data_IF_524098193680
#
_entry.id   IF_524098193680
#
_cell.length_a   1.000
_cell.length_b   1.000
_cell.length_c   1.000
_cell.angle_alpha   90.00
_cell.angle_beta   90.00
_cell.angle_gamma   90.00
#
_symmetry.space_group_name_H-M   'P 1'
#
loop_
_entity.id
_entity.type
_entity.pdbx_description
1 polymer ?
#
# COMPACT_ATOMS: atom_id res chain seq x y z
N UNK A 1 -6.89 10.89 -33.02
CA UNK A 1 -5.82 10.06 -33.06
C UNK A 1 -6.42 9.31 -31.51
N UNK A 2 -6.90 7.79 -31.57
CA UNK A 2 -6.47 7.03 -30.27
C UNK A 2 -5.15 7.57 -29.55
N UNK A 3 -4.99 7.92 -28.31
CA UNK A 3 -3.05 7.78 -27.93
C UNK A 3 -3.24 6.78 -27.22
N UNK A 4 -2.87 5.68 -26.67
CA UNK A 4 -2.71 4.58 -25.90
C UNK A 4 -1.34 5.02 -24.86
N UNK A 5 -1.32 5.24 -24.10
CA UNK A 5 -0.45 5.45 -22.85
C UNK A 5 -0.42 4.27 -21.89
N UNK A 6 0.69 4.01 -21.18
CA UNK A 6 1.04 3.18 -19.59
C UNK A 6 1.13 4.11 -18.74
N UNK A 7 0.36 3.60 -17.46
CA UNK A 7 0.37 4.36 -16.37
C UNK A 7 -0.01 3.41 -14.87
N UNK A 8 0.40 4.05 -13.77
CA UNK A 8 -0.29 2.93 -12.89
C UNK A 8 -1.28 3.61 -12.30
N UNK A 9 -2.30 3.22 -11.53
CA UNK A 9 -3.51 3.60 -10.74
C UNK A 9 -3.27 3.33 -9.78
N UNK A 10 -3.40 5.18 -9.65
CA UNK A 10 -3.09 5.79 -8.12
C UNK A 10 -4.23 5.67 -7.30
N UNK A 11 -5.69 5.56 -7.52
CA UNK A 11 -7.06 5.47 -6.79
C UNK A 11 -7.99 4.80 -7.51
N UNK A 12 -8.40 3.98 -6.73
CA UNK A 12 -9.81 3.53 -7.69
C UNK A 12 -10.87 4.12 -6.43
N UNK A 13 -12.27 4.20 -7.51
CA UNK A 13 -13.58 4.62 -6.37
C UNK A 13 -14.50 4.33 -7.60
N UNK A 14 -15.12 3.93 -7.10
CA UNK A 14 -16.93 3.52 -7.65
C UNK A 14 -17.14 2.95 -9.10
N UNK A 15 -15.50 2.08 -10.00
CA UNK A 15 -15.52 1.67 -10.99
C UNK A 15 -14.84 3.59 -12.27
N UNK A 16 -14.77 4.18 -11.36
CA UNK A 16 -13.13 5.14 -12.06
C UNK A 16 -12.21 4.80 -11.08
N UNK A 17 -10.94 5.04 -12.12
CA UNK A 17 -9.49 5.19 -11.66
C UNK A 17 -8.50 6.25 -12.12
N UNK A 18 -7.83 6.18 -11.36
CA UNK A 18 -7.04 7.90 -11.73
C UNK A 18 -5.69 7.38 -11.85
N UNK A 19 -5.27 7.38 -13.11
CA UNK A 19 -3.92 6.56 -13.62
C UNK A 19 -3.16 8.07 -13.59
N UNK A 20 -1.98 7.83 -13.33
CA UNK A 20 -0.45 8.36 -13.37
C UNK A 20 -0.27 8.07 -14.62
N UNK A 21 0.26 8.86 -15.32
CA UNK A 21 1.02 8.76 -16.65
C UNK A 21 2.42 9.56 -16.69
N UNK A 22 2.85 9.32 -17.73
CA UNK A 22 4.67 10.52 -17.70
C UNK A 22 4.02 12.01 -18.05
N UNK A 23 2.59 11.94 -18.76
CA UNK A 23 1.96 13.33 -18.81
C UNK A 23 1.09 13.96 -17.85
N UNK A 24 1.03 13.00 -16.65
CA UNK A 24 -0.14 13.53 -15.97
C UNK A 24 -1.06 12.44 -15.39
N UNK A 25 -2.35 13.20 -14.73
CA UNK A 25 -3.08 11.94 -13.76
C UNK A 25 -4.36 12.08 -14.68
N UNK A 26 -4.80 10.91 -15.00
CA UNK A 26 -6.11 10.83 -16.42
C UNK A 26 -6.90 9.66 -15.68
N UNK A 27 -8.19 10.38 -15.40
CA UNK A 27 -9.08 9.58 -14.72
C UNK A 27 -9.92 8.77 -16.33
N UNK A 28 -9.91 7.56 -15.04
CA UNK A 28 -10.88 6.29 -16.80
C UNK A 28 -11.52 5.85 -15.79
N UNK A 29 -12.21 4.94 -16.98
CA UNK A 29 -13.23 4.16 -16.39
C UNK A 29 -12.90 2.74 -17.18
N UNK A 30 -13.17 1.74 -16.72
CA UNK A 30 -12.73 0.08 -16.84
C UNK A 30 -13.62 -0.22 -17.64
N UNK A 31 -12.91 -1.25 -18.80
CA UNK A 31 -13.80 -1.38 -20.30
C UNK A 31 -14.82 -2.25 -19.48
N UNK A 32 -15.75 -2.19 -20.40
CA UNK A 32 -16.99 -4.09 -19.35
C UNK A 32 -16.28 -5.51 -20.01
N UNK A 33 -14.83 -5.67 -20.31
CA UNK A 33 -13.88 -6.78 -20.74
C UNK A 33 -13.09 -6.97 -19.70
N UNK A 34 -12.67 -6.22 -18.82
CA UNK A 34 -12.04 -5.50 -17.41
C UNK A 34 -13.08 -7.20 -16.78
N UNK A 35 -14.14 -6.76 -16.53
CA UNK A 35 -14.90 -7.49 -15.51
C UNK A 35 -15.34 -8.79 -15.79
N UNK A 36 -15.04 -8.97 -17.24
CA UNK A 36 -15.42 -10.49 -17.55
C UNK A 36 -14.74 -11.53 -17.48
N UNK A 37 -13.42 -10.80 -17.45
CA UNK A 37 -11.69 -11.61 -16.88
C UNK A 37 -12.08 -12.32 -15.41
N UNK A 38 -12.62 -11.54 -14.38
CA UNK A 38 -12.45 -11.74 -13.14
C UNK A 38 -11.61 -11.36 -11.91
N UNK A 39 -10.92 -10.24 -12.79
CA UNK A 39 -9.98 -9.65 -12.03
C UNK A 39 -10.16 -8.10 -12.30
N UNK A 40 -10.57 -7.56 -11.58
CA UNK A 40 -10.88 -5.88 -11.20
C UNK A 40 -9.32 -5.24 -11.19
N UNK A 41 -9.13 -4.03 -12.29
CA UNK A 41 -7.96 -3.42 -11.69
C UNK A 41 -8.21 -2.63 -9.94
N UNK A 42 -6.88 -2.65 -9.60
CA UNK A 42 -6.70 -2.54 -8.18
C UNK A 42 -5.57 -0.96 -8.27
N UNK A 43 -5.43 -0.86 -7.28
CA UNK A 43 -4.75 0.18 -6.64
C UNK A 43 -3.29 -0.21 -7.11
N UNK A 44 -2.27 0.74 -7.69
CA UNK A 44 -1.33 -0.32 -8.10
C UNK A 44 -0.69 -0.67 -9.70
N UNK A 45 -1.83 -1.10 -9.88
CA UNK A 45 -1.81 -1.67 -11.18
C UNK A 45 -1.50 -0.66 -12.27
N UNK A 46 -0.13 -1.33 -12.97
CA UNK A 46 0.03 -0.55 -14.14
C UNK A 46 -0.65 -1.68 -15.57
N UNK A 47 -1.12 -0.48 -16.20
CA UNK A 47 -2.30 -0.19 -17.26
C UNK A 47 -2.26 0.29 -18.48
N UNK A 48 -2.55 -0.08 -19.65
CA UNK A 48 -2.92 0.17 -20.70
C UNK A 48 -4.15 1.45 -20.47
N UNK A 49 -3.96 2.10 -20.88
CA UNK A 49 -5.35 3.52 -20.93
C UNK A 49 -5.05 4.10 -22.61
N UNK A 50 -6.26 4.43 -23.08
CA UNK A 50 -6.52 5.24 -24.61
C UNK A 50 -7.38 6.55 -23.55
N UNK A 51 -6.74 7.47 -24.30
CA UNK A 51 -7.80 8.69 -24.23
C UNK A 51 -8.08 9.37 -25.33
N UNK A 52 -9.13 9.96 -25.37
CA UNK A 52 -10.24 9.87 -26.33
C UNK A 52 -10.67 11.34 -25.63
N UNK A 53 -11.09 12.58 -26.53
CA UNK A 53 -11.83 13.94 -25.78
C UNK A 53 -11.37 14.41 -24.36
N UNK A 54 -10.23 13.78 -23.84
CA UNK A 54 -10.37 13.95 -22.36
C UNK A 54 -10.60 13.14 -21.17
N UNK A 55 -11.45 11.72 -21.93
CA UNK A 55 -11.87 10.61 -21.11
C UNK A 55 -11.41 9.37 -21.33
N UNK A 56 -10.66 9.17 -20.09
CA UNK A 56 -9.53 7.64 -20.07
C UNK A 56 -10.70 6.33 -20.12
N UNK A 57 -10.11 5.65 -20.91
CA UNK A 57 -10.53 4.17 -20.61
C UNK A 57 -9.15 3.51 -20.25
N UNK A 58 -9.49 2.38 -19.68
CA UNK A 58 -8.77 0.75 -18.73
C UNK A 58 -8.82 -0.07 -19.90
N UNK A 59 -8.11 0.05 -21.19
CA UNK A 59 -7.63 -1.56 -21.96
C UNK A 59 -7.59 -2.78 -21.36
N UNK A 60 -6.54 -2.69 -20.38
CA UNK A 60 -5.31 -3.84 -20.17
C UNK A 60 -4.89 -3.32 -19.02
N UNK A 61 -5.05 -4.60 -17.90
CA UNK A 61 -3.61 -4.42 -16.88
C UNK A 61 -2.74 -5.50 -17.23
N UNK A 62 -1.56 -4.81 -16.75
CA UNK A 62 -0.22 -5.35 -17.13
C UNK A 62 -0.11 -6.45 -16.00
N UNK A 63 0.92 -7.21 -16.73
CA UNK A 63 1.13 -8.42 -15.42
C UNK A 63 1.58 -7.84 -13.65
N UNK A 64 1.10 -8.33 -13.17
CA UNK A 64 1.57 -8.07 -11.71
C UNK A 64 2.47 -9.00 -11.04
N UNK A 65 3.47 -8.14 -10.01
CA UNK A 65 4.42 -8.84 -9.36
C UNK A 65 3.97 -9.06 -8.29
N UNK A 66 2.80 -8.78 -7.73
CA UNK A 66 2.48 -9.13 -6.63
C UNK A 66 0.68 -8.87 -6.32
N UNK A 67 -0.31 -9.56 -5.32
CA UNK A 67 -1.33 -8.96 -5.35
C UNK A 67 -1.87 -9.19 -3.77
N UNK A 68 -2.57 -8.26 -3.20
CA UNK A 68 -3.11 -7.95 -2.12
C UNK A 68 -4.94 -7.95 -2.39
N UNK A 69 -5.47 -9.14 -1.01
CA UNK A 69 -6.67 -8.75 -0.94
C UNK A 69 -7.91 -7.64 -0.02
N UNK A 70 -6.71 -7.72 0.61
CA UNK A 70 -7.09 -6.82 2.33
C UNK A 70 -5.40 -6.33 2.38
N UNK A 71 -4.98 -4.91 2.25
CA UNK A 71 -6.05 -4.01 1.35
C UNK A 71 -5.88 -4.58 -0.15
N UNK A 72 -7.00 -3.94 -0.58
CA UNK A 72 -6.93 -4.67 -2.38
C UNK A 72 -6.35 -3.73 -3.16
N UNK A 73 -4.86 -4.01 -2.95
CA UNK A 73 -3.80 -3.64 -3.85
C UNK A 73 -2.75 -4.24 -4.94
N UNK A 74 -1.95 -3.85 -5.41
CA UNK A 74 -1.02 -4.42 -6.82
C UNK A 74 0.41 -3.93 -6.50
N UNK A 75 1.26 -4.74 -6.92
CA UNK A 75 2.94 -4.19 -7.42
C UNK A 75 3.01 -3.49 -6.31
N UNK A 76 3.44 -4.26 -5.24
CA UNK A 76 3.49 -3.44 -3.70
C UNK A 76 4.83 -3.38 -3.47
N UNK A 77 5.93 -2.53 -3.25
CA UNK A 77 7.50 -2.93 -3.19
C UNK A 77 7.23 -3.45 -1.81
N UNK A 78 6.96 -2.16 -0.73
CA UNK A 78 7.05 -2.73 0.67
C UNK A 78 5.67 -2.40 1.32
N UNK A 79 5.53 -3.09 2.70
CA UNK A 79 4.20 -2.79 3.38
C UNK A 79 4.60 -2.23 4.76
N UNK A 80 3.55 -1.60 5.11
CA UNK A 80 3.92 -0.98 6.31
C UNK A 80 2.73 -1.46 7.08
N UNK A 81 2.90 -1.95 8.60
CA UNK A 81 2.47 -2.11 9.49
C UNK A 81 1.75 -1.09 10.58
N UNK A 82 1.01 -0.04 10.71
CA UNK A 82 0.86 0.49 11.45
C UNK A 82 0.13 0.12 12.61
N UNK A 83 1.19 0.27 13.74
CA UNK A 83 0.21 -0.42 15.06
C UNK A 83 0.45 0.65 16.03
N UNK A 84 0.11 0.45 17.64
CA UNK A 84 0.04 0.73 18.51
C UNK A 84 -0.35 0.32 19.81
N UNK A 85 0.68 0.65 21.19
CA UNK A 85 0.11 -0.36 22.31
C UNK A 85 -0.81 0.57 22.93
N UNK A 86 -1.25 2.00 22.67
CA UNK A 86 -2.36 2.84 23.58
C UNK A 86 -3.18 3.02 22.51
N UNK A 87 -4.00 3.32 23.14
CA UNK A 87 -5.80 3.49 22.44
C UNK A 87 -6.01 3.58 21.28
N UNK A 88 -5.92 2.89 20.40
CA UNK A 88 -6.44 1.38 20.38
C UNK A 88 -4.78 0.57 20.67
N UNK A 89 -5.15 -0.42 21.75
CA UNK A 89 -3.95 -1.47 21.34
C UNK A 89 -3.72 -2.49 20.47
N UNK A 90 -2.80 -2.48 19.59
CA UNK A 90 -3.09 -3.38 18.36
C UNK A 90 -2.57 -5.08 19.00
N UNK A 91 -3.43 -5.75 18.45
CA UNK A 91 -3.32 -7.26 18.38
C UNK A 91 -2.02 -7.18 17.64
N UNK A 92 -0.95 -8.46 18.47
CA UNK A 92 -0.43 -9.20 17.56
C UNK A 92 -0.23 -10.01 16.55
N UNK A 93 -1.94 -10.63 16.39
CA UNK A 93 -2.15 -11.64 15.45
C UNK A 93 -2.58 -10.75 14.40
N UNK A 94 -2.74 -9.21 14.39
CA UNK A 94 -2.99 -8.23 13.28
C UNK A 94 -1.63 -8.25 12.67
N UNK A 95 -0.93 -8.18 12.97
CA UNK A 95 0.86 -8.23 12.52
C UNK A 95 1.16 -9.33 11.77
N UNK A 96 0.82 -10.18 12.94
CA UNK A 96 1.51 -11.81 11.98
C UNK A 96 0.81 -11.89 11.17
N UNK A 97 -0.66 -11.85 10.53
CA UNK A 97 -1.60 -12.03 9.81
C UNK A 97 -1.09 -11.28 8.67
N UNK A 98 -0.78 -10.21 8.75
CA UNK A 98 -0.43 -9.24 7.61
C UNK A 98 1.01 -9.72 6.93
N UNK A 99 1.67 -9.60 8.07
CA UNK A 99 3.33 -10.35 8.26
C UNK A 99 3.78 -11.39 7.01
N UNK A 100 2.79 -12.22 7.52
CA UNK A 100 2.58 -13.81 6.56
C UNK A 100 1.75 -13.67 5.47
N UNK A 101 0.69 -12.93 5.29
CA UNK A 101 0.90 -12.73 3.72
C UNK A 101 1.42 -11.86 3.09
N UNK A 102 2.16 -11.13 3.24
CA UNK A 102 2.91 -10.22 3.03
C UNK A 102 4.46 -11.23 2.44
N UNK A 103 4.97 -12.42 3.34
CA UNK A 103 5.56 -13.41 3.11
C UNK A 103 5.42 -14.13 1.93
N UNK A 104 4.14 -14.73 2.22
CA UNK A 104 3.93 -15.49 1.06
C UNK A 104 3.58 -14.88 -0.68
N UNK A 105 3.66 -13.52 -0.37
CA UNK A 105 4.30 -12.34 -1.69
C UNK A 105 5.36 -11.68 -1.92
N UNK A 106 6.33 -12.59 -1.16
CA UNK A 106 7.49 -11.85 -1.21
C UNK A 106 7.94 -10.64 -0.89
N UNK A 107 6.78 -9.97 -0.13
CA UNK A 107 6.82 -8.18 -0.11
C UNK A 107 7.65 -8.07 1.51
N UNK A 108 8.60 -7.10 1.91
CA UNK A 108 9.04 -6.64 2.93
C UNK A 108 8.09 -6.06 3.48
N UNK A 109 7.73 -6.60 4.93
CA UNK A 109 6.88 -5.64 5.86
C UNK A 109 8.08 -4.88 6.84
N UNK A 110 7.34 -3.47 7.32
CA UNK A 110 8.07 -2.73 8.20
C UNK A 110 6.79 -2.49 9.19
N UNK A 111 7.17 -2.89 10.78
CA UNK A 111 6.18 -2.18 11.60
C UNK A 111 6.55 -1.13 12.01
N UNK A 112 6.03 0.04 11.96
CA UNK A 112 5.58 1.23 12.79
C UNK A 112 4.86 1.64 14.00
N UNK A 113 5.00 1.40 15.04
CA UNK A 113 4.79 1.63 16.36
C UNK A 113 4.47 3.22 16.42
N UNK A 114 2.81 3.27 15.91
CA UNK A 114 2.60 4.81 16.88
C UNK A 114 2.76 4.99 17.71
N UNK A 115 2.45 6.40 18.10
CA UNK A 115 2.36 6.98 19.49
C UNK A 115 3.33 6.22 20.72
N UNK A 116 4.24 6.21 20.32
CA UNK A 116 5.65 6.08 21.06
C UNK A 116 5.96 7.11 22.45
N UNK A 117 5.02 8.60 21.90
CA UNK A 117 5.27 9.45 22.74
C UNK A 117 4.63 9.26 24.13
N UNK A 118 3.40 8.28 24.19
CA UNK A 118 2.80 7.98 25.43
C UNK A 118 3.01 6.97 26.17
N UNK A 119 3.74 5.58 25.02
CA UNK A 119 4.37 4.68 25.88
C UNK A 119 5.94 4.13 25.19
N UNK A 120 7.00 4.64 25.37
CA UNK A 120 8.17 4.10 24.81
C UNK A 120 8.38 2.43 25.35
N UNK A 121 8.15 2.35 26.70
CA UNK A 121 9.09 0.46 26.93
C UNK A 121 8.16 -0.18 26.36
N UNK A 122 6.59 -0.11 25.24
CA UNK A 122 5.60 -1.30 24.79
C UNK A 122 6.77 -1.43 23.27
N UNK A 123 7.33 -0.48 22.61
CA UNK A 123 7.75 -0.58 21.37
C UNK A 123 8.97 -1.66 21.62
N UNK A 124 9.81 -1.54 22.52
CA UNK A 124 10.66 -2.37 22.82
C UNK A 124 10.44 -3.71 22.59
N UNK A 125 9.29 -4.00 23.56
CA UNK A 125 8.55 -5.20 23.74
C UNK A 125 8.00 -6.04 22.05
N UNK A 126 7.46 -4.96 21.36
CA UNK A 126 7.41 -5.26 20.30
C UNK A 126 8.55 -5.64 19.12
N UNK A 127 9.74 -4.73 19.82
CA UNK A 127 10.99 -5.05 18.51
C UNK A 127 11.49 -6.68 19.24
N UNK A 128 11.09 -6.72 20.64
CA UNK A 128 12.44 -7.78 21.19
C UNK A 128 11.03 -9.14 20.73
N UNK A 129 9.58 -8.74 20.22
CA UNK A 129 8.33 -10.49 19.83
C UNK A 129 9.13 -10.40 18.61
N UNK A 130 9.35 -9.30 17.75
CA UNK A 130 9.53 -9.42 16.07
C UNK A 130 11.08 -9.55 15.86
N UNK A 131 12.29 -9.26 16.99
CA UNK A 131 13.75 -9.80 16.29
C UNK A 131 14.18 -10.87 15.95
N UNK A 132 13.22 -11.85 15.75
CA UNK A 132 13.20 -13.25 14.76
C UNK A 132 12.80 -13.13 13.33
N UNK A 133 11.76 -12.06 13.04
CA UNK A 133 11.25 -12.25 12.10
C UNK A 133 11.89 -10.80 11.00
N UNK A 134 12.18 -11.03 9.96
CA UNK A 134 12.51 -10.36 9.10
C UNK A 134 11.74 -9.04 9.19
N UNK A 135 11.00 -8.36 9.96
CA UNK A 135 10.14 -7.36 9.98
C UNK A 135 10.77 -6.28 10.97
N UNK A 136 11.18 -5.56 10.13
CA UNK A 136 11.84 -3.79 11.05
C UNK A 136 11.11 -3.13 11.99
N UNK A 137 11.52 -2.98 13.14
CA UNK A 137 10.21 -2.16 13.93
C UNK A 137 10.64 -0.81 14.00
N UNK A 138 10.08 0.50 13.36
CA UNK A 138 10.17 1.99 13.80
C UNK A 138 9.23 2.39 14.71
N UNK A 139 9.66 3.11 15.06
CA UNK A 139 8.94 3.84 16.47
C UNK A 139 8.56 5.76 15.75
N UNK A 140 7.39 5.68 16.13
CA UNK A 140 7.08 7.30 15.29
C UNK A 140 6.00 7.45 16.53
N UNK A 141 5.67 8.32 16.57
CA UNK A 141 4.52 10.19 17.10
C UNK A 141 4.34 10.84 16.15
N UNK A 142 3.29 10.64 15.25
CA UNK A 142 2.76 11.41 14.54
C UNK A 142 2.31 12.93 15.07
N UNK A 143 2.04 12.83 16.36
CA UNK A 143 1.84 14.02 17.00
C UNK A 143 2.80 14.95 17.62
N UNK A 144 3.41 14.39 17.89
CA UNK A 144 4.97 15.30 18.47
C UNK A 144 6.73 15.12 16.94
N UNK A 145 5.80 14.61 15.90
CA UNK A 145 6.95 14.38 15.09
C UNK A 145 7.91 13.74 15.08
N UNK A 146 7.93 12.89 15.89
CA UNK A 146 9.47 12.07 16.42
C UNK A 146 9.47 10.75 15.30
N UNK A 147 10.56 10.27 14.82
CA UNK A 147 10.42 8.96 14.32
C UNK A 147 10.06 8.89 12.89
N UNK A 148 9.78 10.60 11.57
CA UNK A 148 9.15 10.26 10.96
C UNK A 148 10.37 10.07 9.72
N UNK A 149 11.15 10.49 9.83
CA UNK A 149 12.69 10.39 8.71
C UNK A 149 12.78 9.17 8.62
N UNK A 150 12.72 7.96 9.47
CA UNK A 150 12.88 7.00 9.60
C UNK A 150 11.96 6.32 8.77
N UNK A 151 10.53 6.28 9.04
CA UNK A 151 9.43 6.01 7.97
C UNK A 151 9.47 6.53 6.46
N UNK A 152 9.97 7.79 6.79
CA UNK A 152 9.81 8.46 5.48
C UNK A 152 10.80 7.93 4.58
N UNK A 153 12.23 7.53 5.21
CA UNK A 153 13.06 6.73 4.31
C UNK A 153 12.52 5.32 3.60
N UNK A 154 11.62 4.52 4.20
CA UNK A 154 11.36 3.70 3.99
C UNK A 154 10.23 3.70 2.85
N UNK A 155 9.28 4.47 2.72
CA UNK A 155 8.38 4.83 1.88
C UNK A 155 9.02 5.62 0.65
N UNK A 156 10.06 6.43 0.70
CA UNK A 156 11.30 6.90 -0.27
C UNK A 156 11.86 6.27 -1.04
N UNK A 157 12.20 5.24 -0.30
CA UNK A 157 12.97 3.96 -1.07
C UNK A 157 12.52 2.93 -2.26
N UNK A 158 11.18 2.82 -1.92
CA UNK A 158 10.14 2.02 -2.71
C UNK A 158 9.34 3.03 -3.75
N UNK A 159 9.36 2.08 -4.88
CA UNK A 159 8.20 3.04 -5.81
C UNK A 159 6.99 2.62 -5.89
N UNK A 160 6.12 1.65 -4.91
CA UNK A 160 4.83 1.64 -4.21
C UNK A 160 5.19 1.44 -2.73
N UNK A 161 4.55 1.73 -2.13
CA UNK A 161 4.77 1.37 -0.27
C UNK A 161 2.91 1.77 -0.55
N UNK A 162 2.48 0.14 0.12
CA UNK A 162 1.04 0.00 0.74
C UNK A 162 1.12 0.72 2.54
N UNK A 163 0.57 1.50 3.08
CA UNK A 163 0.01 1.66 4.49
C UNK A 163 -0.89 0.89 4.62
N UNK A 164 -0.99 0.27 6.27
CA UNK A 164 -2.07 -0.98 6.68
C UNK A 164 -1.77 -0.61 8.39
N UNK A 165 -2.85 -0.76 8.76
CA UNK A 165 -3.07 -0.91 10.13
C UNK A 165 -4.66 -0.78 10.85
N UNK A 166 -5.01 -0.72 12.57
CA UNK A 166 -5.87 -0.64 12.65
C UNK A 166 -6.37 0.87 12.80
N UNK A 167 -7.55 1.02 12.91
CA UNK A 167 -8.50 2.57 12.44
C UNK A 167 -8.14 2.79 14.38
N UNK A 168 -7.06 4.17 14.17
CA UNK A 168 -7.14 5.06 15.32
C UNK A 168 -5.85 4.63 16.03
N UNK A 169 -4.87 3.89 14.93
CA UNK A 169 -3.48 3.55 15.36
C UNK A 169 -2.94 5.22 15.48
#
# INVERSE_FOLDING_TARGET
MQQVKTGRIVRSLSGFYDVQTPDGLVTCRGRGSLRRTGEPPLTGDMVEITVEHGKGMVEAILPRKNRFVRPAVANVDALVVFASNVNPVTEPFLIDRVAAIAGDQEVPVYICVNKCDLDDALVDDIRKQYAKADCPVLAASAKEKHGLDELRAVMTGESCCCLTGQSGV
#
